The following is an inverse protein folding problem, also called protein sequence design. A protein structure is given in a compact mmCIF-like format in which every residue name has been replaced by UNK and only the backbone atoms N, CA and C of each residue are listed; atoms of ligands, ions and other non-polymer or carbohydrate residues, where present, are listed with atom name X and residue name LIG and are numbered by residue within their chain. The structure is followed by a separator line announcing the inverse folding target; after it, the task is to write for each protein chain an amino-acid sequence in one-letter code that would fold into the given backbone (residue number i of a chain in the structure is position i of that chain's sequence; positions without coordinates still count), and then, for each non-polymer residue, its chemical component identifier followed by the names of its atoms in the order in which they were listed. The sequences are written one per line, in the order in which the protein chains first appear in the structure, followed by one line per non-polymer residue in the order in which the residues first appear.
data_IF_130318090529
#
_entry.id   IF_130318090529
#
_cell.length_a   1.000
_cell.length_b   1.000
_cell.length_c   1.000
_cell.angle_alpha   90.00
_cell.angle_beta   90.00
_cell.angle_gamma   90.00
#
_symmetry.space_group_name_H-M   'P 1'
#
loop_
_entity.id
_entity.type
_entity.pdbx_description
1 polymer ?
#
# COMPACT_ATOMS: atom_id res chain seq x y z
N UNK A 1 -3.96 -21.41 -18.96
CA UNK A 1 -4.36 -19.81 -18.45
C UNK A 1 -3.69 -19.23 -17.88
N UNK A 2 -3.87 -17.76 -17.93
CA UNK A 2 -3.33 -16.64 -17.06
C UNK A 2 -3.87 -16.70 -15.60
N UNK A 3 -4.90 -17.30 -15.23
CA UNK A 3 -5.56 -17.57 -14.10
C UNK A 3 -6.23 -18.48 -13.55
N UNK A 4 -5.69 -19.13 -11.97
CA UNK A 4 -6.60 -20.16 -11.47
C UNK A 4 -7.79 -19.49 -10.57
N UNK A 5 -9.24 -19.93 -10.95
CA UNK A 5 -10.25 -18.96 -10.16
C UNK A 5 -10.78 -20.24 -8.75
N UNK A 6 -10.09 -20.97 -8.85
CA UNK A 6 -10.16 -22.35 -7.68
C UNK A 6 -9.29 -21.62 -6.53
N UNK A 7 -8.15 -21.23 -6.44
CA UNK A 7 -7.72 -20.41 -5.70
C UNK A 7 -8.05 -19.24 -5.05
N UNK A 8 -9.57 -18.85 -5.67
CA UNK A 8 -10.29 -17.44 -4.80
C UNK A 8 -11.20 -18.09 -3.69
N UNK A 9 -10.67 -17.24 -2.64
CA UNK A 9 -11.20 -17.60 -1.37
C UNK A 9 -10.75 -18.90 -0.37
N UNK A 10 -9.42 -19.20 -1.05
CA UNK A 10 -8.58 -19.96 -0.47
C UNK A 10 -7.57 -19.42 0.37
N UNK A 11 -7.42 -19.31 1.88
CA UNK A 11 -6.44 -18.85 2.59
C UNK A 11 -4.94 -19.76 2.28
N UNK A 12 -4.33 -18.40 2.07
CA UNK A 12 -2.43 -19.02 2.10
C UNK A 12 -1.97 -19.30 3.73
N UNK A 13 -0.76 -19.53 3.42
CA UNK A 13 -0.12 -20.24 4.70
C UNK A 13 -0.20 -18.90 5.64
N UNK A 14 -0.23 -18.81 7.54
CA UNK A 14 0.50 -18.01 7.75
C UNK A 14 1.95 -17.91 8.26
N UNK A 15 1.87 -16.67 8.53
CA UNK A 15 3.64 -16.07 8.64
C UNK A 15 3.57 -15.28 9.82
N UNK A 16 4.43 -15.91 11.08
CA UNK A 16 4.74 -15.26 12.14
C UNK A 16 5.75 -14.13 12.15
N UNK A 17 5.05 -13.18 12.83
CA UNK A 17 6.27 -11.74 13.07
C UNK A 17 6.72 -11.32 14.31
N UNK A 18 7.20 -11.18 15.41
CA UNK A 18 7.28 -10.72 16.54
C UNK A 18 7.93 -8.93 16.28
N UNK A 19 7.14 -8.11 16.71
CA UNK A 19 7.34 -6.95 16.44
C UNK A 19 8.61 -6.39 17.57
N UNK A 20 9.22 -6.04 17.08
CA UNK A 20 10.47 -5.03 18.19
C UNK A 20 10.37 -3.77 17.56
N UNK A 21 11.11 -2.92 18.87
CA UNK A 21 11.29 -1.67 18.81
C UNK A 21 11.86 -1.28 17.71
N UNK A 22 13.28 -1.76 17.29
CA UNK A 22 14.01 -1.46 15.84
C UNK A 22 13.21 -1.49 15.30
N UNK A 23 12.21 -2.44 14.63
CA UNK A 23 11.53 -2.64 13.38
C UNK A 23 10.63 -1.31 13.83
N UNK A 24 10.31 -1.17 14.49
CA UNK A 24 9.11 -0.06 14.53
C UNK A 24 9.87 1.26 14.15
N UNK A 25 11.12 1.52 14.98
CA UNK A 25 12.02 2.58 14.61
C UNK A 25 12.25 2.98 13.16
N UNK A 26 13.12 1.90 12.57
CA UNK A 26 13.63 1.53 11.43
C UNK A 26 12.92 2.19 10.34
N UNK A 27 11.70 1.09 10.44
CA UNK A 27 10.48 1.65 9.51
C UNK A 27 9.81 3.56 9.79
N UNK A 28 9.85 3.99 10.56
CA UNK A 28 9.85 5.46 11.16
C UNK A 28 10.58 6.00 10.67
N UNK A 29 12.12 5.51 10.85
CA UNK A 29 13.16 6.19 10.30
C UNK A 29 13.05 6.40 8.78
N UNK A 30 13.04 5.41 8.25
CA UNK A 30 12.79 4.64 6.52
C UNK A 30 11.50 5.95 5.55
N UNK A 31 10.69 5.81 6.65
CA UNK A 31 9.37 7.05 6.07
C UNK A 31 9.32 8.46 6.37
N UNK A 32 10.54 9.07 7.27
CA UNK A 32 10.82 10.11 7.86
C UNK A 32 9.87 10.69 8.88
N UNK A 33 9.14 9.91 9.71
CA UNK A 33 7.90 9.98 10.69
C UNK A 33 7.89 9.24 11.84
N UNK A 34 7.26 9.35 12.95
CA UNK A 34 7.23 8.81 14.58
C UNK A 34 6.67 7.10 14.41
N UNK A 35 7.15 6.83 14.68
CA UNK A 35 6.51 5.16 15.27
C UNK A 35 5.20 4.93 15.66
N UNK A 36 4.26 3.83 15.11
CA UNK A 36 2.70 3.67 15.46
C UNK A 36 2.04 3.94 13.73
N UNK A 37 2.84 4.75 13.02
CA UNK A 37 1.85 4.63 11.86
C UNK A 37 1.37 3.40 11.25
N UNK A 38 0.07 3.85 10.12
CA UNK A 38 -0.67 2.96 9.70
C UNK A 38 0.04 1.63 9.09
N UNK A 39 0.83 2.27 7.92
CA UNK A 39 1.50 1.88 7.42
C UNK A 39 2.46 0.46 7.31
N UNK A 40 2.79 0.61 8.67
CA UNK A 40 4.08 -0.06 9.40
C UNK A 40 3.13 -2.21 8.92
N UNK A 41 1.68 -1.79 9.00
CA UNK A 41 0.75 -2.96 9.07
C UNK A 41 1.05 -4.06 7.61
N UNK A 42 1.98 -3.53 6.89
CA UNK A 42 2.60 -3.90 5.43
C UNK A 42 3.70 -4.51 6.10
N UNK A 43 4.20 -4.46 7.04
CA UNK A 43 5.73 -5.41 7.15
C UNK A 43 5.45 -6.21 7.56
N UNK A 44 4.36 -7.14 8.67
CA UNK A 44 4.62 -8.41 9.10
C UNK A 44 3.11 -9.23 8.15
N UNK A 45 2.65 -8.78 6.75
CA UNK A 45 2.17 -8.95 5.80
C UNK A 45 2.54 -9.54 4.79
N UNK A 46 3.59 -8.97 5.00
CA UNK A 46 4.65 -8.73 3.21
C UNK A 46 4.75 -10.71 2.65
N UNK A 47 5.62 -11.17 3.13
CA UNK A 47 5.58 -12.69 2.64
C UNK A 47 4.76 -13.01 2.40
N UNK A 48 3.01 -12.77 2.80
CA UNK A 48 1.79 -13.62 2.59
C UNK A 48 1.58 -13.19 1.01
N UNK A 49 1.54 -12.17 1.06
CA UNK A 49 0.92 -11.37 -0.59
C UNK A 49 1.47 -11.97 -1.53
N UNK A 50 2.69 -12.40 -1.97
CA UNK A 50 3.09 -12.92 -2.92
C UNK A 50 2.85 -14.55 -3.26
N UNK A 51 2.63 -15.36 -2.35
CA UNK A 51 2.43 -16.35 -2.31
C UNK A 51 1.02 -16.61 -2.55
N UNK A 52 0.24 -15.86 -2.21
CA UNK A 52 -1.48 -15.36 -2.54
C UNK A 52 -1.49 -15.11 -4.27
N UNK A 53 -0.93 -14.33 -4.59
CA UNK A 53 -0.84 -13.69 -5.80
C UNK A 53 -0.57 -14.84 -6.35
N UNK A 54 0.69 -15.30 -6.69
CA UNK A 54 1.13 -16.85 -7.28
C UNK A 54 -0.09 -18.21 -7.08
N UNK A 55 -0.81 -18.17 -6.35
CA UNK A 55 -2.38 -18.72 -5.79
C UNK A 55 -2.98 -18.67 -7.47
N UNK A 56 -2.85 -17.42 -7.51
CA UNK A 56 -4.12 -17.32 -8.73
C UNK A 56 -3.52 -16.74 -10.14
N UNK A 57 -2.18 -16.38 -10.48
CA UNK A 57 -1.74 -15.58 -11.54
C UNK A 57 -0.72 -16.83 -11.51
N UNK A 58 -0.47 -16.82 -13.25
CA UNK A 58 0.39 -17.89 -13.79
C UNK A 58 1.97 -16.97 -13.58
N UNK A 59 2.96 -17.35 -13.88
CA UNK A 59 4.04 -16.54 -13.87
C UNK A 59 4.68 -15.47 -14.64
N UNK A 60 4.13 -15.78 -16.15
CA UNK A 60 3.57 -14.64 -17.33
C UNK A 60 3.06 -13.68 -16.92
N UNK A 61 1.74 -13.92 -16.12
CA UNK A 61 0.84 -12.99 -16.04
C UNK A 61 1.67 -11.75 -15.03
N UNK A 62 2.10 -12.54 -14.06
CA UNK A 62 2.80 -11.60 -12.50
C UNK A 62 4.14 -11.00 -13.74
N UNK A 63 4.58 -11.18 -14.86
CA UNK A 63 5.40 -10.05 -15.38
C UNK A 63 5.23 -8.82 -15.35
N UNK A 64 3.34 -8.22 -16.07
CA UNK A 64 2.85 -7.58 -16.21
C UNK A 64 2.14 -6.80 -15.00
N UNK A 65 2.14 -7.38 -13.71
CA UNK A 65 1.49 -6.76 -12.54
C UNK A 65 2.04 -5.90 -12.00
N UNK A 66 1.27 -5.01 -11.44
CA UNK A 66 1.86 -3.63 -10.77
C UNK A 66 0.69 -3.38 -9.12
N UNK A 67 1.13 -3.67 -8.44
CA UNK A 67 0.56 -2.70 -7.21
C UNK A 67 -0.58 -1.77 -7.36
N UNK A 68 -1.79 -1.66 -7.39
CA UNK A 68 -3.21 -1.05 -7.73
C UNK A 68 -3.43 0.11 -7.13
N UNK A 69 -4.02 -0.43 -5.87
CA UNK A 69 -4.48 -0.22 -4.50
C UNK A 69 -4.47 -0.81 -3.48
N UNK A 70 -4.00 0.33 -1.87
CA UNK A 70 -4.09 -0.73 -1.03
C UNK A 70 -4.80 0.28 -0.34
N UNK A 71 -5.58 -0.67 0.86
CA UNK A 71 -6.80 -0.24 1.66
C UNK A 71 -6.08 -0.76 3.05
N UNK A 72 -6.02 -0.20 4.31
CA UNK A 72 -5.60 -0.74 5.69
C UNK A 72 -6.49 -0.30 6.45
N UNK A 73 -7.63 -1.20 7.46
CA UNK A 73 -8.46 -0.85 8.33
C UNK A 73 -7.94 -1.47 9.74
N UNK A 74 -7.69 -0.67 10.29
CA UNK A 74 -6.49 -0.55 11.55
C UNK A 74 -7.69 -0.73 13.25
N UNK A 75 -7.61 -2.38 13.38
CA UNK A 75 -8.64 -2.48 14.60
C UNK A 75 -7.98 -2.07 16.20
N UNK A 76 -6.70 -2.12 16.06
CA UNK A 76 -5.50 -1.84 17.45
C UNK A 76 -4.30 -1.32 16.41
N UNK A 77 -3.60 -0.56 17.43
CA UNK A 77 -2.42 -0.35 16.90
C UNK A 77 -1.60 -1.33 17.38
N UNK A 78 -0.26 -1.21 16.24
CA UNK A 78 0.93 -2.26 16.34
C UNK A 78 1.73 -1.70 17.52
N UNK A 79 1.82 -2.99 19.11
CA UNK A 79 3.31 -2.17 19.62
C UNK A 79 3.80 -3.38 19.64
N UNK A 80 5.78 -2.69 20.05
CA UNK A 80 6.20 -3.59 20.42
C UNK A 80 6.51 -4.90 20.85
N UNK A 81 6.92 -6.01 21.17
CA UNK A 81 6.40 -7.39 22.10
C UNK A 81 5.35 -8.10 21.62
N UNK A 82 4.21 -7.25 20.81
CA UNK A 82 3.27 -8.05 19.68
C UNK A 82 4.20 -9.01 19.26
N UNK A 83 3.29 -10.54 18.93
CA UNK A 83 3.38 -11.83 18.62
C UNK A 83 1.95 -11.61 17.53
N UNK A 84 2.14 -11.49 16.09
CA UNK A 84 1.47 -11.28 15.28
C UNK A 84 1.38 -12.53 14.26
N UNK A 85 0.22 -12.72 14.20
CA UNK A 85 0.21 -13.75 13.08
C UNK A 85 -0.93 -13.60 11.71
N UNK A 86 0.00 -13.10 10.29
CA UNK A 86 -0.92 -12.72 8.97
C UNK A 86 -1.02 -13.78 8.12
N UNK A 87 -1.82 -13.53 7.37
CA UNK A 87 -2.49 -14.52 6.17
C UNK A 87 -2.76 -14.00 4.95
N UNK A 88 -2.72 -14.32 3.92
CA UNK A 88 -3.36 -13.52 2.74
C UNK A 88 -4.47 -14.61 1.96
N UNK A 89 -5.58 -14.25 1.63
CA UNK A 89 -6.69 -15.21 0.64
C UNK A 89 -6.91 -14.00 -0.38
N UNK A 90 -6.63 -14.54 -1.48
CA UNK A 90 -7.15 -13.78 -2.70
C UNK A 90 -8.71 -13.59 -2.56
N UNK A 91 -9.35 -12.82 -2.91
CA UNK A 91 -10.74 -12.81 -2.76
C UNK A 91 -11.72 -12.02 -3.84
N UNK A 92 -10.94 -11.75 -4.93
CA UNK A 92 -11.53 -11.46 -6.29
C UNK A 92 -10.77 -11.41 -7.12
N UNK A 93 -11.52 -11.54 -8.25
CA UNK A 93 -10.76 -11.47 -9.82
C UNK A 93 -11.57 -10.37 -10.52
N UNK A 94 -11.39 -9.21 -10.60
CA UNK A 94 -12.14 -8.81 -12.01
C UNK A 94 -11.45 -7.99 -13.40
N UNK A 95 -12.68 -8.76 -14.31
CA UNK A 95 -11.96 -8.41 -15.46
C UNK A 95 -11.96 -6.41 -15.83
N UNK A 96 -11.47 -6.17 -16.40
CA UNK A 96 -11.12 -4.64 -16.17
C UNK A 96 -10.66 -4.30 -17.98
N UNK A 97 -11.61 -2.97 -18.56
CA UNK A 97 -10.85 -2.67 -19.97
C UNK A 97 -9.54 -2.97 -20.74
N UNK A 98 -8.36 -2.81 -19.42
CA UNK A 98 -7.08 -3.09 -20.04
C UNK A 98 -6.09 -4.04 -19.21
N UNK A 99 -7.06 -4.80 -18.92
CA UNK A 99 -6.44 -5.87 -18.34
C UNK A 99 -7.43 -6.69 -16.63
N UNK A 100 -6.70 -7.18 -16.02
CA UNK A 100 -7.76 -7.94 -14.70
C UNK A 100 -6.95 -7.23 -13.42
N UNK A 101 -7.88 -7.06 -12.34
CA UNK A 101 -7.61 -6.78 -11.30
C UNK A 101 -7.55 -8.13 -10.33
N UNK A 102 -7.03 -8.44 -9.17
CA UNK A 102 -6.87 -9.47 -8.63
C UNK A 102 -6.64 -8.61 -7.03
N UNK A 103 -7.21 -9.14 -6.15
CA UNK A 103 -7.61 -8.56 -4.55
C UNK A 103 -6.91 -9.27 -3.48
N UNK A 104 -6.34 -9.52 -3.22
CA UNK A 104 -5.90 -9.90 -1.83
C UNK A 104 -5.95 -9.38 -0.73
N UNK A 105 -7.04 -9.72 0.49
CA UNK A 105 -7.30 -9.61 1.63
C UNK A 105 -6.52 -10.26 2.73
N UNK A 106 -5.55 -9.39 3.53
CA UNK A 106 -4.71 -10.18 4.31
C UNK A 106 -5.32 -9.36 6.00
N UNK A 107 -5.11 -10.60 6.45
CA UNK A 107 -5.80 -10.45 8.44
C UNK A 107 -4.24 -10.73 8.75
N UNK A 108 -3.97 -9.62 10.13
CA UNK A 108 -2.94 -9.73 10.82
C UNK A 108 -3.71 -9.49 12.42
N UNK A 109 -3.68 -10.98 13.18
CA UNK A 109 -4.21 -11.61 14.17
C UNK A 109 -2.78 -11.04 15.47
N UNK A 110 -3.47 -10.87 16.91
CA UNK A 110 -2.25 -11.37 17.58
C UNK A 110 -2.44 -12.96 17.77
N UNK A 111 -1.33 -13.29 19.00
CA UNK A 111 -1.52 -15.19 18.52
C UNK A 111 -2.92 -15.75 19.55
N UNK A 112 -3.63 -14.63 20.32
CA UNK A 112 -4.62 -15.02 21.34
C UNK A 112 -6.20 -15.11 20.32
N UNK A 113 -5.76 -14.65 18.62
CA UNK A 113 -6.72 -14.74 17.55
C UNK A 113 -7.04 -13.12 17.71
N UNK A 114 -6.60 -12.01 18.36
CA UNK A 114 -7.55 -10.74 18.51
C UNK A 114 -7.27 -10.05 16.76
N UNK A 115 -8.25 -9.12 16.06
CA UNK A 115 -7.81 -8.82 14.89
C UNK A 115 -7.39 -7.48 15.45
N UNK A 116 -5.96 -6.65 14.31
CA UNK A 116 -5.25 -6.12 14.49
C UNK A 116 -5.32 -5.19 13.47
N UNK A 117 -5.34 -6.06 12.28
CA UNK A 117 -5.87 -5.05 11.04
C UNK A 117 -6.20 -5.72 9.84
N UNK A 118 -7.01 -5.40 8.89
CA UNK A 118 -7.05 -5.99 7.54
C UNK A 118 -6.44 -4.97 6.72
N UNK A 119 -6.02 -6.06 5.71
CA UNK A 119 -5.65 -4.73 4.72
C UNK A 119 -6.31 -5.41 2.77
N UNK A 120 -6.57 -4.75 2.10
CA UNK A 120 -6.89 -5.36 0.65
C UNK A 120 -5.89 -4.25 -0.39
N UNK A 121 -5.70 -5.18 -0.81
CA UNK A 121 -4.24 -5.50 -1.75
C UNK A 121 -4.76 -5.97 -2.67
N UNK A 122 -4.86 -4.47 -3.78
CA UNK A 122 -4.97 -4.62 -4.97
C UNK A 122 -4.12 -4.89 -6.41
N UNK A 123 -4.24 -5.79 -6.99
CA UNK A 123 -2.84 -6.27 -7.84
C UNK A 123 -3.93 -5.95 -8.85
N UNK A 124 -2.99 -5.05 -10.34
CA UNK A 124 -3.33 -4.86 -11.70
C UNK A 124 -2.54 -5.76 -12.49
N UNK A 125 -3.05 -6.64 -13.04
CA UNK A 125 -2.47 -7.24 -14.49
C UNK A 125 -2.70 -6.51 -15.80
N UNK A 126 -1.38 -5.61 -16.59
CA UNK A 126 -1.92 -4.77 -17.65
C UNK A 126 -1.67 -5.61 -18.65
N UNK A 127 -3.17 -5.48 -19.17
CA UNK A 127 -3.06 -6.03 -20.95
C UNK A 127 -3.14 -8.24 -20.49
N UNK A 128 -3.60 -8.57 -19.40
CA UNK A 128 -3.51 -9.57 -19.07
C UNK A 128 -5.37 -9.93 -18.88
N UNK A 129 -5.95 -10.64 -19.32
CA UNK A 129 -7.34 -10.85 -19.38
C UNK A 129 -8.23 -12.47 -18.61
N UNK A 130 -8.41 -11.80 -17.61
CA UNK A 130 -9.20 -12.94 -17.33
C UNK A 130 -10.75 -13.44 -18.07
N UNK A 131 -10.75 -14.62 -18.17
CA UNK A 131 -12.42 -15.00 -19.26
C UNK A 131 -13.43 -14.65 -18.07
N UNK A 132 -13.84 -14.30 -16.77
CA UNK A 132 -14.58 -13.82 -16.05
C UNK A 132 -14.36 -13.15 -14.97
N UNK A 133 -15.11 -12.60 -13.99
CA UNK A 133 -15.16 -11.89 -12.77
C UNK A 133 -15.39 -12.68 -11.70
N UNK A 134 -14.76 -13.08 -10.68
CA UNK A 134 -15.85 -13.92 -9.78
C UNK A 134 -15.07 -13.07 -8.39
N UNK A 135 -15.78 -13.35 -7.00
CA UNK A 135 -15.54 -12.49 -5.70
C UNK A 135 -16.04 -11.15 -5.63
N UNK A 136 -16.00 -10.25 -4.65
CA UNK A 136 -16.68 -9.29 -4.25
C UNK A 136 -15.50 -8.24 -4.73
N UNK A 137 -15.63 -6.68 -4.93
CA UNK A 137 -14.72 -5.81 -5.04
C UNK A 137 -14.24 -5.22 -3.53
N UNK A 138 -13.35 -4.59 -3.80
CA UNK A 138 -12.47 -4.21 -2.81
C UNK A 138 -13.38 -2.88 -2.23
N UNK A 139 -13.08 -2.74 -0.53
CA UNK A 139 -14.04 -1.98 -0.16
C UNK A 139 -13.62 -0.16 -1.23
N UNK A 140 -14.87 0.85 -1.53
CA UNK A 140 -14.74 1.90 -2.04
C UNK A 140 -13.69 2.90 -1.37
N UNK A 141 -12.97 3.93 -2.06
CA UNK A 141 -12.40 5.00 -1.43
C UNK A 141 -12.51 6.10 -2.09
N UNK A 142 -12.94 6.26 -3.16
CA UNK A 142 -12.89 6.73 -4.42
C UNK A 142 -13.23 8.23 -3.93
N UNK A 143 -12.33 9.19 -4.44
CA UNK A 143 -12.20 10.78 -4.03
C UNK A 143 -13.13 11.47 -5.29
N UNK A 144 -14.21 12.11 -4.58
CA UNK A 144 -14.39 13.26 -5.99
C UNK A 144 -14.42 14.57 -5.29
N UNK A 145 -13.47 15.65 -5.60
CA UNK A 145 -13.48 16.99 -4.73
C UNK A 145 -13.44 17.67 -6.09
N UNK A 146 -13.95 17.73 -7.36
CA UNK A 146 -13.73 18.06 -8.45
C UNK A 146 -14.39 20.13 -7.96
N UNK A 147 -13.31 21.00 -8.48
CA UNK A 147 -13.75 22.35 -7.83
C UNK A 147 -13.93 22.77 -6.37
N UNK A 148 -13.38 21.74 -5.47
CA UNK A 148 -13.42 22.11 -4.06
C UNK A 148 -11.69 22.52 -4.49
N UNK A 149 -11.14 23.62 -3.50
CA UNK A 149 -10.34 24.05 -2.37
C UNK A 149 -9.51 22.97 -1.70
N UNK A 150 -8.48 22.48 -1.35
CA UNK A 150 -7.88 21.27 -0.48
C UNK A 150 -7.77 22.10 0.80
N UNK A 151 -8.11 21.52 2.04
CA UNK A 151 -7.66 22.21 3.18
C UNK A 151 -6.38 22.48 3.67
N UNK A 152 -5.31 21.75 2.78
CA UNK A 152 -3.73 21.95 3.23
C UNK A 152 -2.91 21.03 1.76
N UNK A 153 -1.94 21.90 1.62
CA UNK A 153 -0.91 20.80 0.80
C UNK A 153 -0.12 20.86 1.39
N UNK A 154 1.14 19.95 1.35
CA UNK A 154 1.83 19.08 2.13
C UNK A 154 3.09 18.52 1.59
N UNK A 155 4.28 19.67 1.32
CA UNK A 155 5.12 18.46 0.54
C UNK A 155 6.50 18.02 1.37
N UNK A 156 6.95 16.78 0.48
CA UNK A 156 7.98 16.59 1.41
C UNK A 156 9.15 16.14 0.48
N UNK A 157 10.50 16.25 0.38
CA UNK A 157 11.18 15.87 -0.35
C UNK A 157 11.40 14.22 0.26
N UNK A 158 11.80 13.80 -0.77
CA UNK A 158 12.19 12.48 -1.30
C UNK A 158 13.61 11.95 -1.00
N UNK A 159 14.70 11.68 -0.27
CA UNK A 159 15.79 11.65 -0.54
C UNK A 159 16.43 10.53 -1.13
N UNK A 160 17.30 10.51 -1.89
CA UNK A 160 18.24 10.14 -3.01
C UNK A 160 18.45 8.73 -2.34
N UNK A 161 18.33 8.17 -1.30
CA UNK A 161 18.70 6.67 -0.74
C UNK A 161 17.02 6.30 0.12
N UNK A 162 16.39 6.93 -0.38
CA UNK A 162 14.51 6.48 0.38
C UNK A 162 14.46 5.18 -0.28
N UNK A 163 14.64 4.74 -1.06
CA UNK A 163 14.29 3.24 -1.23
C UNK A 163 15.10 2.24 -0.85
N UNK A 164 16.79 2.57 -0.48
CA UNK A 164 17.40 1.61 0.05
C UNK A 164 16.93 1.42 1.39
N UNK A 165 16.80 2.91 2.18
CA UNK A 165 16.36 2.55 3.34
C UNK A 165 14.76 1.70 3.99
N UNK A 166 14.24 2.73 2.88
CA UNK A 166 12.93 1.74 3.12
C UNK A 166 12.72 0.53 2.62
N UNK A 167 13.09 -0.42 1.79
CA UNK A 167 13.35 -1.70 1.86
C UNK A 167 14.27 -2.39 2.51
N UNK A 168 15.00 -1.68 3.08
CA UNK A 168 15.83 -2.55 4.71
C UNK A 168 14.99 -2.71 6.01
N UNK A 169 13.63 -1.65 6.11
CA UNK A 169 12.84 -1.76 7.04
C UNK A 169 11.33 -2.29 6.64
N UNK A 170 11.41 -2.55 5.30
CA UNK A 170 10.04 -2.97 4.97
C UNK A 170 9.98 -4.43 4.76
N UNK A 171 11.29 -4.94 3.99
CA UNK A 171 11.27 -6.38 3.90
C UNK A 171 11.08 -6.56 2.26
N UNK A 172 10.57 -5.43 1.56
CA UNK A 172 10.38 -5.01 -0.11
C UNK A 172 11.44 -5.26 -0.52
N UNK A 173 12.28 -5.70 -1.07
CA UNK A 173 13.95 -5.84 -1.77
C UNK A 173 13.83 -5.08 -3.64
N UNK A 174 12.33 -5.86 -4.11
CA UNK A 174 11.88 -5.58 -5.37
C UNK A 174 12.98 -5.23 -6.08
N UNK A 175 13.87 -5.55 -7.30
CA UNK A 175 14.91 -5.02 -7.92
C UNK A 175 14.34 -3.42 -8.65
N UNK A 176 12.98 -3.52 -9.09
CA UNK A 176 12.66 -1.81 -9.66
C UNK A 176 13.37 -0.46 -8.55
N UNK A 177 13.03 -0.98 -7.57
CA UNK A 177 13.19 0.15 -6.33
C UNK A 177 14.88 0.26 -5.76
N UNK A 178 15.76 -0.61 -6.44
CA UNK A 178 17.19 -1.13 -5.43
C UNK A 178 18.41 -0.61 -6.78
N UNK A 179 17.78 -1.03 -8.17
CA UNK A 179 18.41 -1.22 -9.24
C UNK A 179 18.19 -0.12 -10.90
N UNK A 180 18.75 0.32 -10.94
CA UNK A 180 18.45 1.33 -12.32
C UNK A 180 18.38 0.51 -13.95
N UNK A 181 19.43 -0.58 -13.35
CA UNK A 181 19.31 -1.21 -15.08
C UNK A 181 18.31 -1.97 -15.25
N UNK A 182 17.79 -2.60 -14.03
CA UNK A 182 16.79 -3.44 -14.09
C UNK A 182 15.25 -2.52 -14.35
N UNK A 183 15.13 -1.43 -13.51
CA UNK A 183 14.31 -0.20 -14.01
C UNK A 183 13.96 -0.04 -14.71
N UNK A 184 15.61 0.37 -15.66
CA UNK A 184 15.48 0.39 -17.42
C UNK A 184 14.85 -0.39 -18.01
N UNK A 185 14.55 -1.79 -17.93
CA UNK A 185 14.77 -3.03 -18.63
C UNK A 185 13.13 -3.25 -18.49
N UNK A 186 12.24 -2.70 -17.52
CA UNK A 186 11.36 -3.15 -17.80
C UNK A 186 10.55 -1.36 -17.93
N UNK A 187 10.94 -0.34 -19.02
CA UNK A 187 10.96 0.57 -19.26
C UNK A 187 10.49 1.75 -18.84
N UNK A 188 11.00 1.83 -17.59
CA UNK A 188 11.44 3.38 -16.42
C UNK A 188 12.56 3.71 -16.99
N UNK A 189 12.54 5.19 -16.59
CA UNK A 189 13.81 6.19 -16.50
C UNK A 189 15.13 5.85 -15.67
N UNK A 190 14.48 4.91 -14.12
CA UNK A 190 15.53 4.77 -13.21
C UNK A 190 14.36 3.94 -12.22
N UNK A 191 15.49 3.92 -11.14
CA UNK A 191 14.52 3.20 -10.19
C UNK A 191 13.87 3.95 -9.16
N UNK A 192 12.78 3.35 -8.79
CA UNK A 192 11.46 4.12 -8.39
C UNK A 192 11.21 4.31 -6.55
N UNK A 193 10.61 5.23 -6.29
CA UNK A 193 10.23 5.03 -4.47
C UNK A 193 8.98 4.11 -4.31
N UNK A 194 9.25 3.08 -3.25
CA UNK A 194 8.02 2.20 -3.21
C UNK A 194 6.78 3.17 -3.39
N UNK A 195 5.55 2.39 -3.81
CA UNK A 195 4.55 2.96 -3.63
C UNK A 195 3.73 3.03 -1.99
N UNK A 196 4.42 1.81 -1.22
CA UNK A 196 3.50 2.10 0.47
C UNK A 196 4.51 3.40 1.00
N UNK A 197 5.94 3.75 0.73
CA UNK A 197 6.69 4.87 1.32
C UNK A 197 5.95 6.04 0.77
N UNK A 198 5.55 6.11 -0.44
CA UNK A 198 4.62 7.11 -0.74
C UNK A 198 3.22 7.25 0.15
N UNK A 199 2.60 6.02 0.53
CA UNK A 199 1.53 6.13 0.81
C UNK A 199 1.71 6.62 2.37
N UNK A 200 2.68 6.28 2.83
CA UNK A 200 3.53 6.73 4.27
C UNK A 200 3.62 8.39 4.31
N UNK A 201 4.66 8.46 3.68
CA UNK A 201 4.74 9.92 3.40
C UNK A 201 3.25 10.96 3.52
N UNK A 202 2.10 10.33 2.63
CA UNK A 202 1.06 10.97 2.14
C UNK A 202 0.24 11.17 3.69
N UNK A 203 0.48 9.70 4.37
CA UNK A 203 -0.73 9.79 5.85
C UNK A 203 -0.10 10.64 6.65
N UNK A 204 1.29 10.67 6.77
CA UNK A 204 2.27 11.69 7.41
C UNK A 204 1.43 13.23 7.42
N UNK A 205 1.45 14.05 5.91
CA UNK A 205 0.72 14.78 5.95
C UNK A 205 -0.76 15.13 5.46
N UNK A 206 -1.45 13.98 5.76
CA UNK A 206 -2.87 13.80 6.23
C UNK A 206 -3.21 14.17 7.52
N UNK A 207 -2.13 13.40 8.29
CA UNK A 207 -2.25 13.39 10.10
C UNK A 207 -1.87 15.23 10.31
N UNK A 208 -0.84 15.44 9.80
CA UNK A 208 -1.16 17.52 9.63
C UNK A 208 -2.05 17.71 9.70
N UNK A 209 -1.93 17.85 8.35
CA UNK A 209 -3.44 18.46 8.09
C UNK A 209 -4.71 18.70 8.94
N UNK A 210 -5.02 17.42 9.31
CA UNK A 210 -6.19 16.99 10.32
C UNK A 210 -5.90 17.73 11.85
N UNK A 211 -4.44 18.12 12.48
CA UNK A 211 -4.51 18.17 13.54
C UNK A 211 -4.31 16.78 14.45
N UNK A 212 -4.20 15.85 13.58
CA UNK A 212 -4.05 14.42 14.79
C UNK A 212 -2.76 14.67 15.65
N UNK A 213 -3.01 13.89 17.07
CA UNK A 213 -1.59 14.11 17.99
C UNK A 213 -1.16 13.02 17.65
N UNK A 214 -1.37 11.83 16.88
CA UNK A 214 -0.62 10.58 16.81
C UNK A 214 -0.85 9.71 15.82
N UNK A 215 0.33 9.33 15.48
CA UNK A 215 0.11 8.33 14.57
C UNK A 215 -0.64 6.96 14.25
N UNK A 216 -1.11 6.63 15.69
CA UNK A 216 -1.57 5.92 16.24
C UNK A 216 -3.67 5.97 15.90
N UNK A 217 -3.66 7.58 15.65
CA UNK A 217 -5.24 7.40 15.37
C UNK A 217 -6.17 6.97 13.82
N UNK A 218 -5.38 6.43 13.25
CA UNK A 218 -5.32 5.91 11.77
C UNK A 218 -6.63 4.75 12.47
N UNK A 219 -7.75 4.79 11.73
CA UNK A 219 -8.59 3.93 11.59
C UNK A 219 -8.95 2.99 10.24
N UNK A 220 -8.74 3.80 9.14
CA UNK A 220 -8.41 3.36 8.01
C UNK A 220 -7.29 4.42 7.11
N UNK A 221 -6.36 3.82 6.05
CA UNK A 221 -5.45 4.33 5.21
C UNK A 221 -5.82 3.47 3.87
N UNK A 222 -6.49 4.38 2.60
CA UNK A 222 -6.60 3.97 1.57
C UNK A 222 -5.89 4.97 0.88
N UNK A 223 -5.38 4.59 -0.50
CA UNK A 223 -4.62 4.80 -1.73
C UNK A 223 -4.84 4.30 -3.01
N UNK A 224 -4.64 4.62 -4.14
CA UNK A 224 -4.65 4.35 -5.40
C UNK A 224 -3.07 4.56 -6.47
N UNK A 225 -1.86 3.71 -6.52
CA UNK A 225 -1.11 4.08 -7.31
C UNK A 225 -1.56 4.48 -8.29
N UNK A 226 -0.79 5.74 -8.63
CA UNK A 226 -1.10 6.23 -10.23
C UNK A 226 0.25 6.34 -11.07
N UNK A 227 1.13 7.01 -10.59
CA UNK A 227 2.65 7.06 -11.24
C UNK A 227 3.53 6.73 -10.20
N UNK A 228 4.70 6.42 -10.92
CA UNK A 228 6.23 6.61 -9.92
C UNK A 228 6.90 7.95 -9.58
N UNK A 229 7.08 7.31 -8.33
CA UNK A 229 7.60 8.59 -7.55
C UNK A 229 9.29 8.38 -7.76
N UNK A 230 10.38 9.66 -8.25
CA UNK A 230 11.54 9.00 -8.31
C UNK A 230 12.43 9.69 -6.98
N UNK A 231 13.29 8.94 -6.28
CA UNK A 231 14.58 9.24 -6.03
C UNK A 231 14.78 10.93 -6.17
N UNK A 232 14.50 11.77 -4.93
CA UNK A 232 15.28 13.05 -5.18
C UNK A 232 13.86 14.05 -5.51
N UNK A 233 12.59 13.70 -5.89
CA UNK A 233 11.54 14.57 -6.27
C UNK A 233 10.80 14.53 -4.91
N UNK A 234 9.89 15.84 -5.34
CA UNK A 234 9.10 16.22 -3.92
C UNK A 234 7.43 15.66 -3.78
N UNK A 235 7.19 14.88 -2.98
CA UNK A 235 5.80 14.37 -2.65
C UNK A 235 4.73 15.68 -2.25
N UNK A 236 4.08 16.35 -3.45
CA UNK A 236 2.77 16.88 -2.74
C UNK A 236 1.39 16.76 -2.31
N UNK A 237 1.07 16.23 -1.10
CA UNK A 237 -0.50 15.73 -0.54
C UNK A 237 -1.02 16.75 -0.57
N UNK A 238 -2.40 16.99 -1.29
CA UNK A 238 -3.76 17.92 -1.48
C UNK A 238 -4.31 16.89 -0.48
N UNK A 239 -5.00 17.52 0.46
CA UNK A 239 -6.19 17.19 1.97
C UNK A 239 -7.58 17.85 1.68
N UNK A 240 -8.10 17.05 1.28
CA UNK A 240 -10.07 17.69 1.67
C UNK A 240 -10.62 17.03 2.81
N UNK A 241 -11.37 17.93 3.52
CA UNK A 241 -11.91 17.23 4.54
C UNK A 241 -13.24 16.72 3.94
N UNK A 242 -13.79 15.71 4.39
CA UNK A 242 -15.29 14.83 3.20
C UNK A 242 -16.03 14.46 4.49
N UNK A 243 -17.01 14.06 4.14
CA UNK A 243 -17.99 13.78 5.19
C UNK A 243 -17.26 13.33 6.58
N UNK A 244 -16.95 12.11 6.83
CA UNK A 244 -16.36 11.75 8.09
C UNK A 244 -15.09 11.35 8.26
N UNK A 245 -14.26 11.87 7.48
CA UNK A 245 -12.92 11.82 7.42
C UNK A 245 -12.05 13.02 6.39
N UNK A 246 -10.82 12.25 5.96
CA UNK A 246 -10.31 12.90 4.99
C UNK A 246 -9.77 12.37 3.51
N UNK A 247 -10.14 13.35 2.45
CA UNK A 247 -9.57 12.41 0.93
C UNK A 247 -8.23 13.36 1.07
N UNK A 248 -7.58 12.47 -0.09
CA UNK A 248 -6.07 12.90 -0.39
C UNK A 248 -6.08 12.78 -2.11
N UNK A 249 -4.53 13.28 -2.15
CA UNK A 249 -4.10 12.99 -3.68
C UNK A 249 -2.82 13.16 -3.19
N UNK A 250 -2.07 13.08 -3.78
CA UNK A 250 -0.40 13.41 -4.05
C UNK A 250 0.45 13.56 -5.35
N UNK A 251 1.18 14.59 -5.87
CA UNK A 251 1.80 15.12 -7.13
C UNK A 251 3.48 14.96 -6.81
N UNK A 252 3.89 15.11 -7.65
CA UNK A 252 5.13 14.84 -8.18
C UNK A 252 5.78 16.29 -8.50
N UNK A 253 6.85 16.19 -8.77
CA UNK A 253 7.25 18.43 -8.81
C UNK A 253 6.32 18.63 -10.57
N UNK A 254 6.12 17.76 -11.17
CA UNK A 254 5.57 17.91 -12.83
C UNK A 254 4.07 17.86 -12.37
N UNK A 255 3.41 17.90 -11.33
CA UNK A 255 1.90 18.00 -11.34
C UNK A 255 1.52 16.54 -11.80
N UNK A 256 2.47 15.50 -12.14
CA UNK A 256 1.65 14.28 -12.11
C UNK A 256 1.36 13.77 -10.80
N UNK A 257 -0.13 12.87 -10.65
CA UNK A 257 -0.89 12.13 -9.79
C UNK A 257 0.26 11.13 -9.48
N UNK A 258 1.10 10.81 -8.01
CA UNK A 258 1.45 9.65 -7.78
C UNK A 258 0.32 8.59 -6.79
N UNK A 259 -0.31 9.37 -5.92
CA UNK A 259 -1.61 9.05 -5.17
C UNK A 259 -3.19 9.27 -5.98
N UNK A 260 -3.85 8.58 -5.97
CA UNK A 260 -5.02 9.23 -5.88
C UNK A 260 -6.35 8.14 -4.99
N UNK A 261 -7.22 9.24 -5.40
CA UNK A 261 -8.37 8.64 -4.25
C UNK A 261 -7.99 8.05 -3.20
N UNK A 262 -7.58 8.69 -2.15
CA UNK A 262 -7.08 8.54 -0.79
C UNK A 262 -7.67 8.91 0.03
N UNK A 263 -8.12 7.99 1.26
CA UNK A 263 -8.94 8.17 2.04
C UNK A 263 -8.25 7.94 3.39
N UNK A 264 -8.51 8.88 4.62
CA UNK A 264 -8.43 8.55 5.83
C UNK A 264 -9.34 9.13 6.72
N UNK A 265 -9.26 7.90 7.65
CA UNK A 265 -10.56 7.78 9.20
C UNK A 265 -9.61 7.85 10.14
N UNK A 266 -9.77 8.68 11.35
CA UNK A 266 -9.32 8.86 12.15
C UNK A 266 -10.48 8.30 13.52
N UNK A 267 -9.86 7.67 14.68
CA UNK A 267 -10.51 7.68 15.84
C UNK A 267 -11.04 8.95 16.55
#
# INVERSE_FOLDING_TARGET
MSFDLDAIGVAGRSEEYVVTDDALRSYATATDDTPGGPVFAIVPTWQTIAPASLSVASADARKRVVHYEHDIVVHRPIDAGMRLVSHATPVSLMVRPNGTSLVIRTETRTQDGELVNEQFVTEFFRGVEATTSVGERAPDHRLVVEGVEPLAEIAYRVAEDQPERYAAASGDDFAIHLDDEFARSVGLPGRIVHGMCCLAFAARAVREAAGAPSPRAFERLAARFSAPLFPGETLTTRVWRVDEGYGFDAVNDDGVAVLKDGRVDFQ
#
